data_IF_792035413920
#
_entry.id   IF_792035413920
#
_cell.length_a   1.000
_cell.length_b   1.000
_cell.length_c   1.000
_cell.angle_alpha   90.00
_cell.angle_beta   90.00
_cell.angle_gamma   90.00
#
_symmetry.space_group_name_H-M   'P 1'
#
loop_
_entity.id
_entity.type
_entity.pdbx_description
1 polymer ?
#
# COMPACT_ATOMS: atom_id res chain seq x y z
N UNK A 1 23.70 16.08 -15.60
CA UNK A 1 22.12 15.81 -16.26
C UNK A 1 22.03 15.02 -17.44
N UNK A 2 22.00 14.03 -17.84
CA UNK A 2 22.13 13.51 -19.13
C UNK A 2 20.35 13.05 -19.93
N UNK A 3 19.68 14.13 -18.93
CA UNK A 3 18.43 14.79 -19.35
C UNK A 3 18.22 15.61 -20.56
N UNK A 4 19.13 16.57 -20.12
CA UNK A 4 19.39 17.75 -20.98
C UNK A 4 20.58 17.86 -21.86
N UNK A 5 20.66 18.15 -22.73
CA UNK A 5 21.86 18.13 -23.78
C UNK A 5 23.31 17.55 -23.90
N UNK A 6 23.44 16.15 -23.64
CA UNK A 6 24.22 15.53 -24.08
C UNK A 6 23.81 14.30 -24.53
N UNK A 7 24.02 14.04 -26.21
CA UNK A 7 23.59 13.17 -26.90
C UNK A 7 24.79 12.54 -27.86
N UNK A 8 25.20 11.53 -27.58
CA UNK A 8 26.35 11.15 -28.20
C UNK A 8 25.89 9.64 -28.30
N UNK A 9 26.20 9.24 -29.62
CA UNK A 9 24.94 8.14 -30.03
C UNK A 9 26.15 6.69 -30.14
N UNK A 10 27.31 6.91 -30.03
CA UNK A 10 27.97 5.77 -30.15
C UNK A 10 28.68 5.50 -28.45
N UNK A 11 28.09 6.38 -27.54
CA UNK A 11 28.09 5.71 -25.50
C UNK A 11 27.93 4.45 -25.62
N UNK A 12 28.69 3.18 -25.63
CA UNK A 12 28.37 2.04 -25.06
C UNK A 12 28.09 1.61 -24.14
N UNK A 13 28.19 2.30 -22.88
CA UNK A 13 27.94 2.01 -21.24
C UNK A 13 27.23 3.05 -20.37
N UNK A 14 26.34 2.95 -20.14
CA UNK A 14 25.49 3.94 -19.18
C UNK A 14 25.60 3.37 -17.36
N UNK A 15 25.99 4.35 -16.71
CA UNK A 15 26.09 3.85 -15.00
C UNK A 15 25.32 4.52 -14.62
N UNK A 16 23.51 4.14 -13.81
CA UNK A 16 22.75 4.65 -13.39
C UNK A 16 23.23 4.21 -11.70
N UNK A 17 23.09 5.29 -11.26
CA UNK A 17 23.68 5.49 -9.91
C UNK A 17 22.76 6.14 -8.99
N UNK A 18 21.44 7.15 -9.31
CA UNK A 18 20.89 8.03 -8.92
C UNK A 18 19.12 7.17 -8.97
N UNK A 19 18.57 7.15 -7.82
CA UNK A 19 17.75 6.21 -7.46
C UNK A 19 16.14 7.25 -7.99
N UNK A 20 15.39 6.76 -8.11
CA UNK A 20 14.47 7.38 -8.79
C UNK A 20 13.33 7.15 -7.94
N UNK A 21 12.59 7.96 -7.69
CA UNK A 21 11.45 7.33 -7.00
C UNK A 21 10.07 7.66 -7.73
N UNK A 22 10.08 8.79 -8.56
CA UNK A 22 9.03 8.98 -9.04
C UNK A 22 8.78 9.35 -10.71
N UNK A 23 9.89 9.49 -11.45
CA UNK A 23 10.01 9.53 -12.58
C UNK A 23 10.43 8.46 -13.56
N UNK A 24 9.91 7.59 -13.96
CA UNK A 24 9.95 6.71 -14.98
C UNK A 24 10.46 7.22 -16.33
N UNK A 25 10.01 8.04 -16.63
CA UNK A 25 10.44 9.01 -17.79
C UNK A 25 11.66 9.60 -18.15
N UNK A 26 12.18 9.74 -17.03
CA UNK A 26 13.79 9.89 -16.68
C UNK A 26 14.55 8.91 -17.20
N UNK A 27 14.25 7.87 -16.11
CA UNK A 27 14.93 6.44 -16.22
C UNK A 27 15.02 6.43 -18.00
N UNK A 28 13.74 6.06 -18.53
CA UNK A 28 13.39 5.54 -20.17
C UNK A 28 14.54 6.59 -20.64
N UNK A 29 14.32 8.17 -20.61
CA UNK A 29 15.20 8.48 -21.30
C UNK A 29 16.72 8.79 -21.13
N UNK A 30 17.30 8.37 -20.06
CA UNK A 30 19.28 8.01 -20.15
C UNK A 30 19.15 6.94 -20.24
N UNK A 31 18.05 5.80 -20.15
CA UNK A 31 18.58 4.42 -20.89
C UNK A 31 18.09 4.57 -22.95
N UNK A 32 17.53 5.53 -23.00
CA UNK A 32 17.50 5.60 -24.33
C UNK A 32 18.88 6.47 -25.24
N UNK A 33 19.14 7.30 -23.97
CA UNK A 33 20.78 7.88 -24.29
C UNK A 33 21.71 6.58 -25.13
N UNK A 34 21.89 5.62 -24.12
CA UNK A 34 22.61 4.48 -24.60
C UNK A 34 22.11 3.55 -25.58
N UNK A 35 20.79 3.76 -25.75
CA UNK A 35 19.89 2.77 -26.67
C UNK A 35 19.91 3.20 -28.15
N UNK A 36 20.93 4.02 -28.09
CA UNK A 36 20.42 4.79 -30.01
C UNK A 36 21.71 3.76 -30.82
N UNK A 37 21.28 3.58 -31.93
CA UNK A 37 21.66 3.25 -32.98
C UNK A 37 23.25 4.23 -33.62
N UNK A 38 24.12 3.70 -33.81
CA UNK A 38 25.47 4.37 -34.26
C UNK A 38 26.38 2.98 -34.70
N UNK A 39 26.93 3.80 -36.44
CA UNK A 39 28.10 3.00 -36.89
C UNK A 39 29.44 1.97 -36.02
N UNK A 40 29.52 1.01 -36.14
CA UNK A 40 30.47 0.24 -35.51
C UNK A 40 30.15 0.13 -33.80
N UNK A 41 28.84 0.53 -33.76
CA UNK A 41 27.96 -0.04 -32.27
C UNK A 41 27.66 -1.30 -32.65
N UNK A 42 27.83 -2.12 -31.41
CA UNK A 42 27.39 -3.49 -31.93
C UNK A 42 26.28 -3.93 -30.42
N UNK A 43 27.01 -3.03 -29.33
CA UNK A 43 25.68 -3.59 -28.13
C UNK A 43 25.73 -1.89 -27.33
N UNK A 44 24.74 -1.98 -26.32
CA UNK A 44 24.59 -1.00 -25.40
C UNK A 44 24.45 -1.43 -24.33
N UNK A 45 25.44 -1.15 -23.07
CA UNK A 45 25.67 -1.64 -21.66
C UNK A 45 24.86 -1.28 -20.80
N UNK A 46 23.65 -1.09 -20.23
CA UNK A 46 23.37 -0.43 -18.69
C UNK A 46 23.12 -0.91 -17.23
N UNK A 47 24.24 -0.47 -16.81
CA UNK A 47 24.34 -0.44 -15.33
C UNK A 47 24.15 0.34 -14.49
N UNK A 48 22.90 -0.78 -13.78
CA UNK A 48 21.51 -0.21 -12.30
C UNK A 48 21.88 -0.55 -11.34
N UNK A 49 22.86 1.01 -10.54
CA UNK A 49 23.27 0.31 -9.31
C UNK A 49 21.90 1.25 -8.33
N UNK A 50 21.04 1.62 -8.78
CA UNK A 50 19.80 2.34 -7.75
C UNK A 50 18.58 1.57 -7.98
N UNK A 51 18.99 0.71 -8.56
CA UNK A 51 17.37 -0.26 -8.44
C UNK A 51 16.43 -0.19 -9.12
N UNK A 52 16.56 1.03 -10.27
CA UNK A 52 15.66 1.46 -11.04
C UNK A 52 14.47 0.76 -12.19
N UNK A 53 15.45 -0.21 -12.11
CA UNK A 53 15.32 -1.17 -13.54
C UNK A 53 14.21 -2.21 -12.79
N UNK A 54 14.91 -2.72 -11.50
CA UNK A 54 13.33 -3.58 -10.77
C UNK A 54 12.20 -2.69 -10.19
N UNK A 55 12.48 -1.44 -9.59
CA UNK A 55 11.46 -0.62 -9.25
C UNK A 55 10.30 0.02 -9.91
N UNK A 56 10.85 0.04 -12.03
CA UNK A 56 9.88 0.04 -12.52
C UNK A 56 9.84 -1.18 -13.75
N UNK A 57 10.01 -2.44 -13.44
CA UNK A 57 9.76 -3.11 -14.26
C UNK A 57 8.33 -3.54 -14.76
N UNK A 58 7.22 -3.64 -13.83
CA UNK A 58 6.09 -3.30 -14.54
C UNK A 58 6.14 -2.24 -15.88
N UNK A 59 5.85 -1.14 -15.13
CA UNK A 59 6.12 0.02 -16.20
C UNK A 59 6.93 -0.57 -17.32
N UNK A 60 8.00 -0.65 -17.55
CA UNK A 60 8.84 -1.29 -18.52
C UNK A 60 8.23 -2.60 -19.56
N UNK A 61 8.02 -3.45 -18.63
CA UNK A 61 6.94 -4.23 -19.34
C UNK A 61 5.75 -4.02 -20.18
N UNK A 62 4.97 -3.11 -20.02
CA UNK A 62 3.90 -2.44 -19.85
C UNK A 62 3.93 -1.48 -21.52
N UNK A 63 5.72 -0.49 -21.30
CA UNK A 63 5.82 -0.08 -22.29
C UNK A 63 6.39 -0.79 -23.34
N UNK A 64 6.66 -2.00 -23.18
CA UNK A 64 7.47 -2.87 -24.10
C UNK A 64 6.37 -3.17 -24.69
N UNK A 65 5.33 -3.59 -24.28
CA UNK A 65 4.11 -4.58 -24.81
C UNK A 65 3.12 -3.30 -25.90
N UNK A 66 2.98 -2.31 -25.14
CA UNK A 66 2.16 -1.48 -25.53
C UNK A 66 2.08 -0.43 -26.39
N UNK A 67 3.70 0.09 -26.12
CA UNK A 67 4.60 1.68 -27.44
C UNK A 67 4.30 2.58 -26.37
N UNK A 68 4.34 3.67 -26.97
CA UNK A 68 3.95 4.53 -26.52
C UNK A 68 3.02 5.48 -27.71
N UNK A 69 1.74 5.67 -27.22
CA UNK A 69 0.47 6.20 -28.25
C UNK A 69 0.00 7.31 -28.26
N UNK A 70 0.94 8.67 -27.30
CA UNK A 70 0.81 9.82 -27.48
C UNK A 70 1.93 10.44 -26.47
N UNK A 71 2.64 11.74 -27.28
CA UNK A 71 3.63 12.20 -26.44
C UNK A 71 2.65 13.54 -25.40
N UNK A 72 1.70 14.05 -25.82
CA UNK A 72 0.56 14.56 -24.86
C UNK A 72 -0.24 14.08 -23.86
N UNK A 73 0.42 13.80 -22.57
CA UNK A 73 -0.39 14.25 -22.02
C UNK A 73 0.07 13.87 -20.35
N UNK A 74 0.02 15.12 -19.57
CA UNK A 74 1.03 15.27 -18.55
C UNK A 74 0.24 14.10 -17.37
N UNK A 75 0.37 12.84 -17.98
CA UNK A 75 -0.35 12.26 -17.54
C UNK A 75 0.26 11.60 -15.82
N UNK A 76 -0.13 11.60 -14.32
CA UNK A 76 -0.05 11.47 -13.22
C UNK A 76 0.66 10.77 -12.95
N UNK A 77 1.32 9.72 -14.12
CA UNK A 77 1.94 8.35 -13.62
C UNK A 77 2.93 8.87 -12.97
N UNK A 78 3.35 9.67 -13.05
CA UNK A 78 4.79 10.06 -12.14
C UNK A 78 4.65 11.21 -10.78
N UNK A 79 3.20 10.70 -10.32
CA UNK A 79 3.23 12.21 -9.52
C UNK A 79 3.01 11.22 -7.96
N UNK A 80 2.54 9.76 -7.75
CA UNK A 80 3.05 9.63 -6.80
C UNK A 80 4.37 8.67 -6.28
N UNK A 81 5.01 8.79 -5.28
CA UNK A 81 6.04 8.26 -5.02
C UNK A 81 6.20 7.17 -4.77
N UNK A 82 6.66 6.19 -5.51
CA UNK A 82 6.38 4.67 -5.91
C UNK A 82 7.93 4.35 -4.64
N UNK A 83 6.68 3.49 -3.58
CA UNK A 83 7.41 2.53 -2.78
C UNK A 83 7.86 1.51 -3.44
N UNK A 84 9.53 1.21 -3.18
CA UNK A 84 10.10 -0.09 -3.29
C UNK A 84 9.22 -0.97 -2.48
N UNK A 85 8.42 -1.59 -3.21
CA UNK A 85 7.32 -2.81 -2.81
C UNK A 85 8.86 -3.56 -1.49
N UNK A 86 8.70 -3.78 -0.53
CA UNK A 86 9.66 -4.35 0.74
C UNK A 86 9.20 -5.95 0.06
N UNK A 87 8.47 -6.47 -0.47
CA UNK A 87 8.21 -8.02 -0.86
C UNK A 87 8.79 -7.95 -2.41
N UNK A 88 9.08 -7.02 -3.11
CA UNK A 88 10.30 -7.15 -4.17
C UNK A 88 12.06 -7.02 -3.96
N UNK A 89 11.95 -6.35 -2.99
CA UNK A 89 12.93 -6.20 -2.16
C UNK A 89 12.88 -7.91 -0.94
N UNK A 90 12.46 -8.16 -0.94
CA UNK A 90 12.69 -9.61 -0.08
C UNK A 90 13.29 -11.20 -1.07
N UNK A 91 12.29 -10.85 -2.25
CA UNK A 91 12.13 -11.78 -3.67
C UNK A 91 13.74 -11.81 -3.51
N UNK A 92 14.31 -10.49 -4.16
CA UNK A 92 15.63 -10.67 -5.30
C UNK A 92 16.78 -10.39 -4.83
N UNK A 93 16.87 -9.64 -3.43
CA UNK A 93 17.78 -9.71 -2.65
C UNK A 93 18.00 -9.56 -1.47
N UNK A 94 19.55 -10.16 -0.89
CA UNK A 94 20.20 -10.40 0.22
C UNK A 94 19.44 -9.50 1.15
N UNK A 95 18.68 -10.71 2.28
CA UNK A 95 18.21 -10.09 3.51
C UNK A 95 19.34 -9.00 4.32
N UNK A 96 20.78 -9.67 4.53
CA UNK A 96 22.02 -9.20 5.36
C UNK A 96 22.72 -8.13 4.38
N UNK A 97 23.14 -8.05 3.16
CA UNK A 97 24.50 -7.58 2.39
C UNK A 97 23.56 -6.89 1.34
N UNK A 98 22.38 -7.13 1.40
CA UNK A 98 21.41 -6.29 -0.10
C UNK A 98 22.16 -6.39 -1.54
N UNK A 99 23.00 -7.97 -1.71
CA UNK A 99 23.19 -8.23 -2.99
C UNK A 99 22.26 -8.72 -3.95
N UNK A 100 21.78 -8.33 -5.31
CA UNK A 100 20.81 -8.68 -5.84
C UNK A 100 21.28 -10.40 -6.30
N UNK A 101 20.39 -11.20 -5.67
CA UNK A 101 20.41 -12.72 -5.63
C UNK A 101 19.33 -13.06 -7.16
N UNK A 102 20.10 -14.59 -7.74
CA UNK A 102 19.00 -14.31 -9.16
C UNK A 102 18.03 -15.43 -8.30
N UNK A 103 16.84 -15.47 -9.18
CA UNK A 103 15.28 -16.30 -8.86
C UNK A 103 15.91 -17.70 -7.92
N UNK A 104 16.34 -18.28 -8.78
CA UNK A 104 17.06 -19.90 -8.39
C UNK A 104 17.86 -19.88 -7.70
N UNK A 105 18.58 -19.21 -6.86
CA UNK A 105 19.81 -19.01 -5.84
C UNK A 105 19.21 -19.06 -4.19
N UNK A 106 19.11 -20.08 -4.06
CA UNK A 106 18.82 -20.03 -2.65
C UNK A 106 19.69 -19.24 -1.11
N UNK A 107 20.78 -19.39 -1.96
CA UNK A 107 22.19 -18.43 -1.06
C UNK A 107 22.90 -17.40 -1.54
N UNK A 108 23.34 -16.40 -0.77
CA UNK A 108 23.62 -15.25 -1.16
C UNK A 108 25.55 -15.97 -1.58
N UNK A 109 25.68 -15.21 -2.85
CA UNK A 109 27.18 -15.42 -3.09
C UNK A 109 28.42 -14.63 -2.37
N UNK A 110 27.80 -13.85 -1.78
CA UNK A 110 28.73 -12.48 -1.33
C UNK A 110 28.79 -13.13 0.34
N UNK A 111 27.92 -12.95 0.57
CA UNK A 111 27.91 -13.45 2.44
C UNK A 111 27.41 -14.78 3.01
N UNK A 112 26.42 -15.42 2.33
CA UNK A 112 26.17 -17.27 2.49
C UNK A 112 24.97 -16.97 2.87
N UNK A 113 24.21 -15.96 3.39
CA UNK A 113 23.11 -15.60 3.76
C UNK A 113 21.89 -16.61 2.71
N UNK A 114 20.83 -17.62 3.46
CA UNK A 114 20.08 -18.38 2.93
C UNK A 114 18.71 -17.51 3.19
N UNK A 115 18.29 -17.51 2.02
CA UNK A 115 16.64 -17.59 1.79
C UNK A 115 15.92 -18.53 2.44
N UNK A 116 14.91 -17.74 3.58
CA UNK A 116 13.97 -18.72 4.05
C UNK A 116 13.32 -19.18 3.69
N UNK A 117 13.22 -20.33 3.92
CA UNK A 117 11.50 -21.33 3.42
C UNK A 117 10.57 -21.36 3.90
N UNK A 118 9.78 -20.72 3.12
CA UNK A 118 8.61 -20.88 3.73
C UNK A 118 8.06 -22.13 3.79
N UNK A 119 8.20 -22.88 5.07
CA UNK A 119 7.75 -24.37 5.50
C UNK A 119 8.69 -25.25 6.60
N UNK A 120 9.56 -23.97 6.98
CA UNK A 120 10.63 -24.17 8.13
C UNK A 120 9.58 -24.09 9.11
N UNK A 121 9.21 -25.29 10.21
CA UNK A 121 8.17 -24.72 11.84
C UNK A 121 9.15 -24.34 12.43
N UNK A 122 8.90 -23.02 12.98
CA UNK A 122 10.29 -22.75 14.07
C UNK A 122 9.04 -23.10 15.13
N UNK A 123 9.83 -24.20 15.95
CA UNK A 123 9.30 -23.81 16.55
C UNK A 123 9.87 -23.21 18.55
N UNK A 124 9.29 -21.66 18.24
CA UNK A 124 9.37 -20.59 19.31
C UNK A 124 8.84 -21.16 20.90
N UNK A 125 9.32 -20.68 21.39
CA UNK A 125 8.73 -20.93 23.21
C UNK A 125 7.78 -19.66 22.95
N UNK A 126 6.57 -19.65 22.60
CA UNK A 126 5.75 -18.62 23.05
C UNK A 126 5.55 -18.63 24.73
N UNK A 127 5.46 -17.15 24.91
CA UNK A 127 5.39 -16.93 26.35
C UNK A 127 3.39 -16.71 26.43
N UNK A 128 3.30 -16.96 27.14
CA UNK A 128 1.76 -16.63 27.59
C UNK A 128 1.43 -15.42 27.91
N UNK A 129 0.78 -14.59 26.24
CA UNK A 129 0.38 -13.39 27.01
C UNK A 129 -0.87 -13.59 27.05
N UNK A 130 -1.30 -13.40 28.17
CA UNK A 130 -3.32 -12.84 28.23
C UNK A 130 -3.93 -11.95 27.30
N UNK A 131 -4.62 -12.79 26.76
CA UNK A 131 -5.46 -12.03 25.34
C UNK A 131 -6.33 -10.69 26.08
N UNK A 132 -5.88 -10.06 26.38
CA UNK A 132 -7.09 -8.75 26.75
C UNK A 132 -7.54 -8.25 25.52
N UNK A 133 -8.34 -9.00 25.38
CA UNK A 133 -9.64 -8.52 24.39
C UNK A 133 -10.68 -7.56 25.31
N UNK A 134 -9.65 -6.09 25.14
CA UNK A 134 -10.48 -4.74 25.40
C UNK A 134 -10.65 -4.50 23.90
N UNK A 135 -12.20 -4.39 24.04
CA UNK A 135 -12.83 -3.81 22.88
C UNK A 135 -12.65 -2.51 22.77
N UNK A 136 -11.61 -1.83 24.09
CA UNK A 136 -10.88 -0.26 23.77
C UNK A 136 -9.92 -0.64 22.14
N UNK A 137 -9.18 -1.52 21.97
CA UNK A 137 -8.55 -1.95 21.20
C UNK A 137 -9.09 -2.36 19.95
N UNK A 138 -9.70 -2.98 19.68
CA UNK A 138 -10.22 -3.53 18.79
C UNK A 138 -11.31 -2.36 17.77
N UNK A 139 -11.22 -1.19 18.52
CA UNK A 139 -12.73 -0.28 17.57
C UNK A 139 -11.70 1.44 17.72
N UNK A 140 -10.96 1.53 16.82
CA UNK A 140 -10.62 2.95 17.11
C UNK A 140 -11.47 4.26 16.24
N UNK A 141 -11.74 5.16 16.90
CA UNK A 141 -12.52 6.09 16.44
C UNK A 141 -11.51 6.79 15.40
N UNK A 142 -12.26 7.72 14.91
CA UNK A 142 -11.67 8.86 14.11
C UNK A 142 -10.49 9.72 15.04
N UNK A 143 -9.52 10.00 13.99
CA UNK A 143 -8.94 11.03 14.84
C UNK A 143 -9.43 12.27 15.08
N UNK A 144 -9.59 13.00 16.43
CA UNK A 144 -10.57 13.66 16.94
C UNK A 144 -11.40 13.75 17.93
N UNK A 145 -12.00 12.64 18.00
CA UNK A 145 -13.08 12.34 18.57
C UNK A 145 -12.49 11.44 19.88
N UNK A 146 -13.07 11.95 20.95
CA UNK A 146 -12.93 11.33 22.57
C UNK A 146 -14.05 11.70 23.61
N UNK A 147 -14.61 11.28 23.07
CA UNK A 147 -15.94 10.89 24.39
C UNK A 147 -15.74 9.97 24.85
N UNK A 148 -16.32 10.06 25.99
CA UNK A 148 -16.24 8.76 27.25
C UNK A 148 -17.17 7.64 26.57
N UNK A 149 -18.29 7.59 25.83
CA UNK A 149 -19.04 6.87 24.91
C UNK A 149 -18.76 5.85 23.70
N UNK A 150 -17.40 6.35 23.23
CA UNK A 150 -16.47 5.30 22.53
C UNK A 150 -15.74 4.32 23.30
N UNK A 151 -16.09 3.96 24.59
CA UNK A 151 -15.96 2.58 25.10
C UNK A 151 -17.15 2.01 24.80
N UNK A 152 -17.78 2.20 24.84
CA UNK A 152 -19.02 1.22 24.55
C UNK A 152 -19.62 1.30 22.88
N UNK A 153 -18.56 0.12 22.12
CA UNK A 153 -18.91 0.17 20.80
C UNK A 153 -20.80 -0.24 20.26
N UNK A 154 -21.17 -1.19 21.40
CA UNK A 154 -22.63 -1.13 21.07
C UNK A 154 -23.80 -0.18 21.87
N UNK A 155 -23.31 0.58 22.47
CA UNK A 155 -24.37 2.07 22.97
C UNK A 155 -24.01 2.82 21.82
N UNK A 156 -23.01 2.82 20.62
CA UNK A 156 -23.17 3.49 19.49
C UNK A 156 -23.49 3.16 18.38
N UNK A 157 -23.73 1.85 18.22
CA UNK A 157 -24.45 1.15 17.20
C UNK A 157 -25.78 1.24 17.78
N UNK A 158 -26.21 1.08 18.58
CA UNK A 158 -27.86 1.58 19.82
C UNK A 158 -28.72 2.46 18.95
N UNK A 159 -27.23 3.62 19.05
CA UNK A 159 -27.97 5.28 19.26
C UNK A 159 -27.85 5.68 17.39
N UNK A 160 -26.88 4.87 16.52
CA UNK A 160 -26.87 4.98 15.68
C UNK A 160 -28.26 4.60 14.50
N UNK A 161 -28.42 3.44 15.50
CA UNK A 161 -29.99 2.98 14.24
C UNK A 161 -31.05 4.17 15.16
N UNK A 162 -31.22 4.68 16.28
CA UNK A 162 -32.23 5.01 17.14
C UNK A 162 -32.33 6.41 16.25
N UNK A 163 -30.94 6.80 16.14
CA UNK A 163 -31.73 8.04 14.95
C UNK A 163 -31.61 8.19 13.63
N UNK A 164 -30.92 6.88 13.12
CA UNK A 164 -31.50 6.80 11.55
C UNK A 164 -32.79 6.29 11.71
N UNK A 165 -33.41 5.37 12.51
CA UNK A 165 -35.27 5.31 12.83
C UNK A 165 -36.01 6.60 12.92
N UNK A 166 -35.31 6.82 14.15
CA UNK A 166 -36.26 8.60 14.20
C UNK A 166 -36.43 9.57 12.98
N UNK A 167 -35.29 9.51 12.29
CA UNK A 167 -35.17 10.74 10.90
C UNK A 167 -35.66 9.96 9.65
N UNK A 168 -35.33 8.24 9.67
CA UNK A 168 -35.61 7.69 8.63
C UNK A 168 -37.58 7.43 8.17
N UNK A 169 -37.89 7.71 6.79
CA UNK A 169 -39.10 7.85 6.65
C UNK A 169 -39.11 6.51 5.48
N UNK A 170 -37.76 5.49 5.41
CA UNK A 170 -38.27 4.27 4.41
C UNK A 170 -37.91 3.19 4.91
N UNK A 171 -38.25 2.55 6.27
CA UNK A 171 -38.48 1.53 7.07
C UNK A 171 -37.20 0.85 7.42
N UNK A 172 -37.09 -0.04 8.15
CA UNK A 172 -36.17 -0.36 9.52
C UNK A 172 -35.01 -0.74 8.37
N UNK A 173 -35.06 -1.53 7.26
CA UNK A 173 -33.89 -1.80 6.68
C UNK A 173 -32.95 -1.16 5.96
N UNK A 174 -33.53 0.19 5.34
CA UNK A 174 -32.72 1.44 5.22
C UNK A 174 -32.48 2.52 5.92
N UNK A 175 -32.90 2.44 7.27
CA UNK A 175 -32.45 2.77 8.63
C UNK A 175 -30.87 1.81 9.28
N UNK A 176 -31.32 0.75 9.12
CA UNK A 176 -29.83 0.15 9.49
C UNK A 176 -28.48 0.59 8.59
N UNK A 177 -28.84 0.58 7.13
CA UNK A 177 -28.17 0.68 6.18
C UNK A 177 -27.11 2.11 6.61
N UNK A 178 -28.29 2.78 6.37
CA UNK A 178 -27.80 4.38 7.24
C UNK A 178 -26.71 4.45 8.63
N UNK A 179 -27.61 3.78 9.38
CA UNK A 179 -27.07 3.35 10.95
C UNK A 179 -25.45 2.99 10.43
N UNK A 180 -25.26 2.35 9.72
CA UNK A 180 -23.91 1.36 9.51
C UNK A 180 -23.00 2.79 8.33
N UNK A 181 -23.58 3.09 7.99
CA UNK A 181 -22.71 4.33 7.28
C UNK A 181 -22.04 5.65 8.34
N UNK A 182 -22.89 5.71 9.49
CA UNK A 182 -22.94 6.50 10.51
C UNK A 182 -21.50 5.75 11.47
N UNK A 183 -21.71 4.33 11.76
CA UNK A 183 -20.70 3.63 12.72
C UNK A 183 -19.40 3.55 11.54
N UNK A 184 -19.40 3.98 10.18
CA UNK A 184 -18.18 3.85 9.56
C UNK A 184 -17.47 5.57 9.66
N UNK A 185 -18.53 5.99 9.38
CA UNK A 185 -18.21 7.19 9.83
C UNK A 185 -17.00 7.88 11.38
N UNK A 186 -17.46 6.83 12.01
CA UNK A 186 -17.05 6.93 13.74
C UNK A 186 -15.93 6.10 13.68
N UNK A 187 -16.22 4.85 13.04
CA UNK A 187 -14.85 4.28 13.09
C UNK A 187 -14.45 3.15 11.46
N UNK A 188 -13.53 3.99 10.98
CA UNK A 188 -13.35 4.07 9.56
C UNK A 188 -12.74 2.59 9.35
N UNK A 189 -11.78 1.83 10.20
CA UNK A 189 -11.01 0.77 10.26
C UNK A 189 -11.57 -0.53 10.28
N UNK A 190 -12.83 -0.40 11.37
CA UNK A 190 -13.68 -1.80 11.98
C UNK A 190 -14.69 -1.66 11.10
N UNK A 191 -15.16 -3.62 11.18
CA UNK A 191 -16.16 -3.77 10.99
C UNK A 191 -17.34 -3.86 11.57
N UNK A 192 -18.58 -3.82 11.86
CA UNK A 192 -19.57 -3.74 13.14
C UNK A 192 -19.51 -5.40 12.89
N UNK A 193 -19.42 -5.91 14.51
CA UNK A 193 -19.19 -7.10 15.12
C UNK A 193 -20.02 -7.87 14.51
N UNK A 194 -19.95 -9.46 14.70
CA UNK A 194 -21.20 -10.28 13.93
C UNK A 194 -22.37 -10.16 14.81
N UNK A 195 -23.95 -9.81 14.47
CA UNK A 195 -25.08 -10.41 15.37
C UNK A 195 -25.54 -8.70 15.65
N UNK A 196 -24.63 -7.54 15.42
CA UNK A 196 -24.89 -6.34 15.67
C UNK A 196 -26.15 -5.96 15.14
N UNK A 197 -25.74 -5.59 13.38
CA UNK A 197 -26.73 -5.47 12.24
C UNK A 197 -27.82 -5.91 12.43
N UNK A 198 -28.52 -7.22 13.60
CA UNK A 198 -30.09 -7.52 13.45
C UNK A 198 -30.36 -7.48 14.85
N UNK A 199 -29.91 -6.69 15.83
CA UNK A 199 -29.96 -6.15 17.03
C UNK A 199 -31.27 -5.11 16.98
N UNK A 200 -32.15 -5.48 17.72
CA UNK A 200 -33.06 -4.48 18.29
C UNK A 200 -32.70 -3.14 18.80
N UNK A 201 -33.46 -2.31 17.99
CA UNK A 201 -32.96 -0.69 18.35
C UNK A 201 -33.76 -0.68 19.86
N UNK A 202 -32.81 -0.25 20.80
CA UNK A 202 -33.28 0.10 22.69
C UNK A 202 -33.51 1.25 23.05
N UNK A 203 -34.35 2.67 22.37
CA UNK A 203 -34.20 3.89 22.11
C UNK A 203 -34.23 4.42 23.76
N UNK A 204 -34.58 3.47 24.60
CA UNK A 204 -34.36 3.85 26.13
C UNK A 204 -33.14 3.94 26.74
N UNK A 205 -32.30 3.23 26.31
CA UNK A 205 -30.64 3.22 26.68
C UNK A 205 -29.68 4.62 26.19
N UNK A 206 -30.48 5.13 25.28
CA UNK A 206 -29.64 5.83 24.39
C UNK A 206 -29.31 6.85 25.15
N UNK A 207 -27.87 7.61 25.49
CA UNK A 207 -27.50 8.70 26.40
C UNK A 207 -27.38 10.02 25.44
N UNK A 208 -27.39 11.26 25.80
CA UNK A 208 -27.59 12.66 25.42
C UNK A 208 -25.69 12.83 24.56
N UNK A 209 -25.22 12.55 25.29
CA UNK A 209 -23.62 12.17 24.77
C UNK A 209 -23.36 11.12 23.79
N UNK A 210 -23.97 10.29 23.17
CA UNK A 210 -23.98 9.62 22.27
C UNK A 210 -24.85 10.05 21.32
N UNK A 211 -25.91 10.52 21.45
CA UNK A 211 -26.83 11.58 20.88
C UNK A 211 -26.29 12.28 19.92
N UNK A 212 -25.51 13.38 20.32
CA UNK A 212 -24.17 14.50 19.93
C UNK A 212 -23.44 14.38 18.80
N UNK A 213 -23.19 12.55 19.16
CA UNK A 213 -21.66 12.35 18.56
C UNK A 213 -22.65 11.31 17.31
N UNK A 214 -23.54 11.38 17.09
CA UNK A 214 -24.03 10.90 15.40
C UNK A 214 -25.25 11.62 14.69
N UNK A 215 -25.76 12.90 15.21
CA UNK A 215 -26.02 13.93 14.80
C UNK A 215 -25.05 14.88 14.14
#
# INVERSE_FOLDING_TARGET
MLTKGFDVPDVRCGISCRPYRKSFSSHVQELGRVMRIADGKDFGLWLDHSGNCVTFAEDTAWLFEHGVDSLSSAQKKDSEAREPAERVKQKYFCGECGLQMEPHHDTCLSCGWRRPKYGEIQVVEGELIDVDFSIRNAFEPRKGLRAKCLDDPRAIWNTALAYCLSNGRKGDEASRKWAYGVWRGIYPGSKLPYGLYETACEPARVQVDEWQLVE
#
